data_IF_622903171226
#
_entry.id   IF_622903171226
#
_cell.length_a   1.000
_cell.length_b   1.000
_cell.length_c   1.000
_cell.angle_alpha   90.00
_cell.angle_beta   90.00
_cell.angle_gamma   90.00
#
_symmetry.space_group_name_H-M   'P 1'
#
loop_
_entity.id
_entity.type
_entity.pdbx_description
1 polymer ?
#
# COMPACT_ATOMS: atom_id res chain seq x y z
N UNK A 1 -0.50 -3.46 -31.77
CA UNK A 1 -0.54 -3.67 -30.12
C UNK A 1 0.51 -2.87 -29.61
N UNK A 2 -0.20 -1.82 -28.67
CA UNK A 2 -0.28 -0.66 -27.94
C UNK A 2 0.39 -1.29 -26.49
N UNK A 3 2.01 -0.72 -26.84
CA UNK A 3 2.62 -1.60 -25.58
C UNK A 3 2.18 0.19 -24.49
N UNK A 4 1.32 -0.91 -23.56
CA UNK A 4 1.04 0.05 -22.10
C UNK A 4 1.78 0.06 -21.58
N UNK A 5 2.58 1.74 -21.35
CA UNK A 5 4.05 1.70 -20.68
C UNK A 5 3.07 1.82 -18.96
N UNK A 6 3.62 0.70 -18.34
CA UNK A 6 2.99 0.76 -17.13
C UNK A 6 4.20 1.78 -15.97
N UNK A 7 3.09 2.93 -16.29
CA UNK A 7 4.01 4.34 -15.69
C UNK A 7 3.91 2.96 -14.27
N UNK A 8 5.63 3.39 -13.81
CA UNK A 8 6.23 3.50 -12.70
C UNK A 8 5.26 4.32 -11.42
N UNK A 9 5.22 5.63 -11.97
CA UNK A 9 4.88 6.68 -11.01
C UNK A 9 3.50 6.04 -10.34
N UNK A 10 2.29 5.48 -11.58
CA UNK A 10 0.95 4.89 -10.90
C UNK A 10 1.17 4.11 -9.93
N UNK A 11 2.33 3.13 -9.98
CA UNK A 11 2.29 2.15 -8.74
C UNK A 11 2.87 2.70 -7.82
N UNK A 12 3.53 3.64 -7.75
CA UNK A 12 4.14 4.43 -6.38
C UNK A 12 3.16 5.11 -5.99
N UNK A 13 2.38 6.22 -6.27
CA UNK A 13 1.02 6.62 -6.27
C UNK A 13 -0.30 6.06 -5.19
N UNK A 14 -0.63 4.15 -6.52
CA UNK A 14 -1.07 3.39 -5.72
C UNK A 14 -0.21 2.71 -4.17
N UNK A 15 0.77 2.84 -4.41
CA UNK A 15 1.25 2.01 -3.51
C UNK A 15 1.60 2.86 -1.87
N UNK A 16 1.55 4.34 -1.84
CA UNK A 16 1.45 5.35 -1.20
C UNK A 16 -0.01 5.41 -0.74
N UNK A 17 -1.37 5.53 -1.44
CA UNK A 17 -2.62 5.66 -1.38
C UNK A 17 -3.13 4.60 -0.26
N UNK A 18 -2.42 2.92 -0.97
CA UNK A 18 -2.78 1.76 -0.48
C UNK A 18 -2.23 1.62 1.02
N UNK A 19 -1.01 2.59 1.04
CA UNK A 19 -0.33 2.52 2.63
C UNK A 19 -1.12 3.09 3.43
N UNK A 20 -1.33 4.17 2.82
CA UNK A 20 -2.07 5.28 3.72
C UNK A 20 -3.08 5.02 4.40
N UNK A 21 -4.08 4.34 3.53
CA UNK A 21 -5.37 3.84 3.62
C UNK A 21 -5.19 2.96 5.05
N UNK A 22 -4.72 1.92 4.59
CA UNK A 22 -4.34 0.54 5.52
C UNK A 22 -3.99 1.26 6.90
N UNK A 23 -2.86 2.14 7.04
CA UNK A 23 -2.20 2.53 8.23
C UNK A 23 -3.25 3.34 9.06
N UNK A 24 -4.23 4.28 8.43
CA UNK A 24 -5.19 4.62 9.05
C UNK A 24 -5.71 3.45 9.43
N UNK A 25 -6.77 2.94 9.38
CA UNK A 25 -7.47 1.44 9.11
C UNK A 25 -7.24 0.73 10.39
N UNK A 26 -6.00 0.20 10.70
CA UNK A 26 -5.27 -0.69 11.54
C UNK A 26 -5.31 0.63 12.73
N UNK A 27 -4.52 1.63 12.39
CA UNK A 27 -4.53 2.51 13.53
C UNK A 27 -5.70 2.98 14.26
N UNK A 28 -6.92 2.72 13.38
CA UNK A 28 -8.35 3.15 14.42
C UNK A 28 -9.07 1.99 14.96
N UNK A 29 -8.34 0.31 14.28
CA UNK A 29 -8.48 -0.63 15.11
C UNK A 29 -7.66 -0.77 16.21
N UNK A 30 -6.28 -0.78 16.25
CA UNK A 30 -5.47 -0.46 17.60
C UNK A 30 -5.94 0.59 18.62
N UNK A 31 -6.56 1.37 18.39
CA UNK A 31 -7.30 2.69 19.45
C UNK A 31 -8.78 1.99 19.76
N UNK A 32 -9.76 1.42 19.00
CA UNK A 32 -10.78 0.23 19.45
C UNK A 32 -10.43 -0.57 20.04
N UNK A 33 -9.28 -0.95 19.65
CA UNK A 33 -8.30 -2.41 20.77
C UNK A 33 -7.76 -1.90 21.70
N UNK A 34 -7.68 -0.32 22.16
CA UNK A 34 -7.18 -0.12 23.58
C UNK A 34 -5.68 -0.19 23.24
N UNK A 35 -4.91 -0.49 22.55
CA UNK A 35 -3.62 -0.13 22.13
C UNK A 35 -3.15 1.17 22.27
N UNK A 36 -1.36 1.43 23.07
CA UNK A 36 -1.37 2.77 22.99
C UNK A 36 -0.39 3.35 21.45
N UNK A 37 -1.06 4.63 21.13
CA UNK A 37 -0.52 4.92 19.90
C UNK A 37 1.15 4.56 20.13
N UNK A 38 1.66 4.04 18.73
CA UNK A 38 3.25 4.12 18.76
C UNK A 38 3.81 4.30 17.12
N UNK A 39 4.43 5.38 17.55
CA UNK A 39 4.87 6.15 15.65
C UNK A 39 5.93 4.69 15.27
N UNK A 40 7.05 4.24 16.02
CA UNK A 40 7.22 2.59 15.47
C UNK A 40 6.15 1.67 14.59
N UNK A 41 5.48 1.43 14.94
CA UNK A 41 3.99 0.62 14.83
C UNK A 41 3.44 1.26 13.50
N UNK A 42 3.19 2.59 13.60
CA UNK A 42 2.35 2.76 12.62
C UNK A 42 3.78 3.26 11.02
N UNK A 43 4.75 3.09 11.29
CA UNK A 43 5.89 3.55 10.69
C UNK A 43 6.15 2.10 10.15
N UNK A 44 6.18 1.05 10.75
CA UNK A 44 6.03 -0.64 10.14
C UNK A 44 4.68 -1.10 9.38
N UNK A 45 3.37 -0.51 9.72
CA UNK A 45 2.12 -0.76 9.00
C UNK A 45 2.32 0.32 7.99
N UNK A 46 2.89 1.49 7.78
CA UNK A 46 2.68 2.20 6.81
C UNK A 46 3.54 1.54 5.16
N UNK A 47 5.14 1.35 5.82
CA UNK A 47 6.61 0.50 4.95
C UNK A 47 5.73 -0.77 4.83
N UNK A 48 5.16 -1.91 5.70
CA UNK A 48 4.86 -3.10 5.02
C UNK A 48 3.56 -2.87 3.84
N UNK A 49 2.20 -1.99 4.23
CA UNK A 49 1.34 -1.82 3.34
C UNK A 49 1.92 -1.48 2.33
N UNK A 50 2.51 0.08 1.95
CA UNK A 50 3.23 0.48 0.76
C UNK A 50 4.09 -0.39 0.18
N UNK A 51 4.92 -1.32 0.33
CA UNK A 51 5.69 -3.14 0.13
C UNK A 51 4.43 -3.32 -0.89
N UNK A 52 3.61 -4.07 0.11
CA UNK A 52 2.27 -4.98 -0.33
C UNK A 52 1.61 -4.16 -1.53
N UNK A 53 1.16 -3.22 -1.23
CA UNK A 53 0.21 -2.85 -2.73
C UNK A 53 0.87 -2.37 -3.17
N UNK A 54 2.06 -1.76 -3.31
CA UNK A 54 3.22 -1.86 -4.55
C UNK A 54 3.61 -3.06 -5.67
N UNK A 55 3.70 -3.91 -4.39
CA UNK A 55 3.81 -5.22 -5.20
C UNK A 55 2.61 -5.89 -5.90
N UNK A 56 1.71 -5.89 -5.16
CA UNK A 56 0.39 -6.24 -5.91
C UNK A 56 -0.10 -5.24 -7.27
N UNK A 57 -0.13 -4.11 -7.38
CA UNK A 57 -0.09 -3.25 -8.21
C UNK A 57 0.46 -3.43 -9.69
N UNK A 58 2.27 -3.53 -9.53
CA UNK A 58 3.13 -4.29 -10.17
C UNK A 58 2.69 -5.26 -10.46
N UNK A 59 2.14 -6.58 -9.69
CA UNK A 59 1.88 -7.80 -10.38
C UNK A 59 0.75 -7.71 -10.88
N UNK A 60 -0.31 -6.97 -11.00
CA UNK A 60 -1.52 -6.89 -11.45
C UNK A 60 -1.40 -6.46 -13.25
N UNK A 61 -0.37 -5.24 -13.34
CA UNK A 61 -0.25 -4.71 -14.45
C UNK A 61 1.01 -5.54 -15.43
N UNK A 62 1.47 -6.63 -14.60
CA UNK A 62 2.07 -7.87 -15.41
C UNK A 62 1.45 -8.85 -15.52
N UNK A 63 0.04 -9.25 -15.07
CA UNK A 63 -0.84 -10.11 -15.24
C UNK A 63 -1.81 -9.71 -16.32
N UNK A 64 -2.07 -8.57 -16.21
CA UNK A 64 -3.23 -8.25 -17.49
C UNK A 64 -2.89 -7.61 -18.88
N UNK A 65 -1.34 -8.45 -18.93
CA UNK A 65 -0.93 -8.77 -20.08
C UNK A 65 -0.46 -10.64 -20.49
N UNK A 66 -1.98 -11.50 -19.82
CA UNK A 66 -1.71 -12.64 -20.59
C UNK A 66 -3.62 -12.53 -21.29
#
# INVERSE_FOLDING_TARGET
MTKIKVSIKRVIITALIGGAIFTAVVSGFDYVFGKPFSWPRLGLYFGFATLMYGFLTWRNLRKGKR
#
